data_IF_381995110048
#
_entry.id   IF_381995110048
#
_cell.length_a   1.000
_cell.length_b   1.000
_cell.length_c   1.000
_cell.angle_alpha   90.00
_cell.angle_beta   90.00
_cell.angle_gamma   90.00
#
_symmetry.space_group_name_H-M   'P 1'
#
loop_
_entity.id
_entity.type
_entity.pdbx_description
1 polymer ?
#
# COMPACT_ATOMS: atom_id res chain seq x y z
N UNK A 1 16.08 -3.31 2.96
CA UNK A 1 16.21 -4.08 2.40
C UNK A 1 18.28 -4.14 2.14
N UNK A 2 18.54 -2.31 1.99
CA UNK A 2 20.02 -1.93 1.70
C UNK A 2 20.60 -1.80 3.15
N UNK A 3 19.54 -1.65 4.11
CA UNK A 3 19.99 -1.47 5.40
C UNK A 3 20.21 -2.95 6.35
N UNK A 4 19.89 -3.53 5.82
CA UNK A 4 19.77 -5.17 6.45
C UNK A 4 21.10 -5.72 5.54
N UNK A 5 21.54 -5.28 4.49
CA UNK A 5 22.59 -5.69 3.39
C UNK A 5 23.77 -4.83 4.42
N UNK A 6 23.83 -3.44 4.69
CA UNK A 6 25.11 -3.06 5.60
C UNK A 6 24.96 -3.67 6.57
N UNK A 7 24.25 -3.60 7.66
CA UNK A 7 24.32 -4.43 8.68
C UNK A 7 25.10 -5.69 8.59
N UNK A 8 24.92 -6.19 7.92
CA UNK A 8 25.48 -7.86 7.45
C UNK A 8 27.33 -7.53 6.63
N UNK A 9 27.64 -6.67 5.94
CA UNK A 9 28.35 -6.54 5.32
C UNK A 9 29.61 -5.65 6.25
N UNK A 10 29.45 -4.74 7.65
CA UNK A 10 29.55 -3.34 8.14
C UNK A 10 29.72 -3.94 9.20
N UNK A 11 28.51 -4.99 9.95
CA UNK A 11 29.07 -5.27 11.61
C UNK A 11 28.71 -6.47 11.72
N UNK A 12 28.50 -7.82 10.86
CA UNK A 12 28.83 -9.09 10.57
C UNK A 12 27.77 -9.44 11.83
N UNK A 13 26.31 -8.65 12.16
CA UNK A 13 25.50 -8.78 12.79
C UNK A 13 24.33 -10.21 12.44
N UNK A 14 24.37 -10.32 11.12
CA UNK A 14 23.46 -11.34 10.87
C UNK A 14 23.61 -11.85 9.66
N UNK A 15 23.50 -13.28 9.49
CA UNK A 15 24.29 -14.32 8.67
C UNK A 15 23.43 -14.04 7.09
N UNK A 16 23.69 -14.57 5.92
CA UNK A 16 23.15 -14.83 4.87
C UNK A 16 21.55 -15.18 5.07
N UNK A 17 21.84 -16.59 5.65
CA UNK A 17 20.66 -17.51 6.02
C UNK A 17 19.50 -16.28 6.81
N UNK A 18 20.29 -15.72 7.51
CA UNK A 18 18.86 -15.04 8.51
C UNK A 18 18.72 -13.74 7.85
N UNK A 19 19.48 -12.94 6.69
CA UNK A 19 19.08 -12.16 6.05
C UNK A 19 17.74 -12.43 4.92
N UNK A 20 17.98 -13.63 4.45
CA UNK A 20 16.75 -14.74 3.65
C UNK A 20 15.74 -14.47 4.21
N UNK A 21 15.69 -15.47 5.54
CA UNK A 21 14.49 -15.73 6.43
C UNK A 21 13.53 -14.08 6.75
N UNK A 22 14.48 -13.08 7.27
CA UNK A 22 13.71 -12.03 7.52
C UNK A 22 13.27 -11.53 5.78
N UNK A 23 14.10 -11.19 5.15
CA UNK A 23 13.74 -10.93 3.56
C UNK A 23 12.37 -11.87 3.35
N UNK A 24 11.78 -12.99 3.54
CA UNK A 24 10.39 -14.02 3.15
C UNK A 24 9.37 -13.51 4.71
N UNK A 25 10.26 -13.03 5.34
CA UNK A 25 9.05 -12.84 6.69
C UNK A 25 8.54 -11.73 6.18
N UNK A 26 9.22 -10.69 5.69
CA UNK A 26 8.85 -9.20 4.61
C UNK A 26 8.04 -9.64 3.92
N UNK A 27 7.94 -10.19 2.89
CA UNK A 27 7.70 -10.53 1.65
C UNK A 27 6.03 -11.40 1.86
N UNK A 28 5.85 -12.10 2.71
CA UNK A 28 4.66 -13.15 3.24
C UNK A 28 4.15 -12.13 4.09
N UNK A 29 4.28 -11.28 5.31
CA UNK A 29 3.92 -10.72 6.24
C UNK A 29 2.97 -9.55 4.94
N UNK A 30 4.28 -8.66 4.38
CA UNK A 30 3.33 -7.90 3.48
C UNK A 30 2.58 -7.73 2.87
N UNK A 31 2.41 -9.32 1.39
CA UNK A 31 2.04 -9.35 0.86
C UNK A 31 0.55 -10.04 0.90
N UNK A 32 0.60 -10.85 2.46
CA UNK A 32 -0.99 -11.24 2.87
C UNK A 32 -1.61 -10.38 3.27
N UNK A 33 -1.41 -10.06 3.91
CA UNK A 33 -2.24 -8.45 4.71
C UNK A 33 -2.48 -7.33 3.81
N UNK A 34 -1.70 -6.57 2.44
CA UNK A 34 -1.78 -5.69 1.89
C UNK A 34 -2.70 -6.35 0.66
N UNK A 35 -2.78 -7.74 -0.03
CA UNK A 35 -3.87 -7.87 -0.77
C UNK A 35 -5.25 -8.25 -0.23
N UNK A 36 -5.08 -9.04 1.09
CA UNK A 36 -6.17 -8.84 2.12
C UNK A 36 -7.10 -7.62 2.10
N UNK A 37 -6.03 -6.75 2.66
CA UNK A 37 -6.63 -4.90 2.77
C UNK A 37 -7.36 -4.46 1.58
N UNK A 38 -6.45 -4.79 0.26
CA UNK A 38 -6.94 -4.32 -1.24
C UNK A 38 -8.23 -4.84 -1.36
N UNK A 39 -8.23 -6.70 -1.35
CA UNK A 39 -9.82 -7.05 -1.47
C UNK A 39 -10.84 -6.66 -0.64
N UNK A 40 -10.67 -6.69 0.40
CA UNK A 40 -11.49 -6.10 1.28
C UNK A 40 -12.20 -4.71 1.32
N UNK A 41 -11.43 -3.73 0.35
CA UNK A 41 -11.64 -2.42 0.38
C UNK A 41 -12.55 -2.56 -0.95
N UNK A 42 -11.81 -3.35 -2.22
CA UNK A 42 -12.90 -3.45 -3.10
C UNK A 42 -14.25 -3.94 -3.14
N UNK A 43 -14.41 -5.29 -1.83
CA UNK A 43 -15.88 -5.52 -1.51
C UNK A 43 -16.73 -4.55 -0.92
N UNK A 44 -15.81 -3.58 -0.47
CA UNK A 44 -16.84 -2.76 0.48
C UNK A 44 -17.04 -1.36 -0.45
N UNK A 45 -16.28 -1.13 -1.32
CA UNK A 45 -16.72 -0.63 -2.22
C UNK A 45 -17.50 -0.72 -3.25
N UNK A 46 -17.77 -1.90 -3.50
CA UNK A 46 -18.54 -2.98 -4.36
C UNK A 46 -20.35 -2.61 -3.56
N UNK A 47 -20.20 -2.84 -2.42
CA UNK A 47 -21.39 -2.77 -1.49
C UNK A 47 -21.79 -1.53 -0.71
N UNK A 48 -21.18 -0.38 -1.18
CA UNK A 48 -21.44 0.54 -0.53
C UNK A 48 -20.93 1.80 -2.20
N UNK A 49 -21.98 1.97 -3.01
CA UNK A 49 -22.17 2.75 -3.92
C UNK A 49 -22.09 4.31 -3.51
N UNK A 50 -22.45 5.05 -2.69
CA UNK A 50 -22.33 6.32 -2.19
C UNK A 50 -21.01 6.26 -1.75
N UNK A 51 -20.35 5.45 -1.23
CA UNK A 51 -18.68 5.77 -0.70
C UNK A 51 -18.33 5.37 -2.08
N UNK A 52 -18.61 4.18 -3.07
CA UNK A 52 -17.85 4.30 -4.22
C UNK A 52 -17.99 5.75 -4.76
N UNK A 53 -18.90 6.53 -4.71
CA UNK A 53 -19.22 7.52 -6.05
C UNK A 53 -18.49 8.21 -5.32
N UNK A 54 -18.40 8.61 -4.16
CA UNK A 54 -17.43 9.66 -3.09
C UNK A 54 -15.54 9.43 -3.79
N UNK A 55 -15.33 8.12 -3.64
CA UNK A 55 -13.95 7.64 -4.10
C UNK A 55 -13.78 8.20 -5.85
N UNK A 56 -14.83 8.11 -6.65
CA UNK A 56 -14.52 8.08 -7.76
C UNK A 56 -14.25 9.71 -7.93
N UNK A 57 -15.10 10.08 -7.34
CA UNK A 57 -15.40 11.88 -7.65
C UNK A 57 -13.94 12.84 -6.99
N UNK A 58 -12.81 12.08 -5.61
CA UNK A 58 -12.02 12.00 -5.44
C UNK A 58 -11.00 12.23 -6.52
N UNK A 59 -10.75 10.99 -7.02
CA UNK A 59 -10.25 10.42 -8.26
C UNK A 59 -9.86 11.55 -8.98
N UNK A 60 -11.68 11.69 -9.80
CA UNK A 60 -11.42 12.13 -10.60
C UNK A 60 -11.41 13.98 -10.45
N UNK A 61 -11.15 14.64 -9.13
CA UNK A 61 -10.45 15.89 -9.23
C UNK A 61 -9.01 15.65 -9.24
N UNK A 62 -8.25 14.69 -8.59
CA UNK A 62 -6.60 14.39 -8.14
C UNK A 62 -6.31 14.43 -10.19
N UNK A 63 -7.21 13.30 -10.31
CA UNK A 63 -6.11 12.69 -11.69
C UNK A 63 -6.77 13.55 -13.04
N UNK A 64 -7.85 14.47 -13.32
CA UNK A 64 -8.69 15.19 -13.81
C UNK A 64 -8.37 14.26 -14.73
N UNK A 65 -8.03 14.99 -16.22
CA UNK A 65 -7.95 14.42 -17.84
C UNK A 65 -7.01 14.02 -18.29
N UNK A 66 -5.97 13.36 -17.18
CA UNK A 66 -4.52 12.75 -17.12
C UNK A 66 -4.21 11.34 -16.34
N UNK A 67 -5.00 10.56 -16.95
CA UNK A 67 -5.36 9.19 -16.12
C UNK A 67 -3.99 8.68 -16.59
N UNK A 68 -3.23 8.69 -17.87
CA UNK A 68 -2.10 7.49 -17.86
C UNK A 68 -0.77 8.21 -17.28
N UNK A 69 -0.37 9.69 -16.53
CA UNK A 69 0.47 9.80 -15.94
C UNK A 69 0.63 8.76 -14.79
N UNK A 70 2.39 8.93 -14.18
CA UNK A 70 2.09 8.06 -13.32
C UNK A 70 1.67 8.59 -11.97
N UNK A 71 1.26 8.39 -11.25
CA UNK A 71 0.91 8.77 -9.28
C UNK A 71 2.11 8.94 -8.98
N UNK A 72 2.03 10.31 -8.50
CA UNK A 72 3.50 11.46 -7.54
C UNK A 72 2.80 11.46 -6.42
N UNK A 73 3.73 11.47 -5.35
CA UNK A 73 3.64 11.68 -3.93
C UNK A 73 2.04 12.83 -3.27
N UNK A 74 2.60 13.41 -3.87
CA UNK A 74 1.81 14.79 -4.31
C UNK A 74 0.11 14.43 -4.33
N UNK A 75 -0.08 13.29 -5.86
CA UNK A 75 -1.57 12.68 -5.51
C UNK A 75 -2.18 11.66 -4.38
N UNK A 76 -1.07 11.23 -4.30
CA UNK A 76 -0.91 10.30 -2.90
C UNK A 76 -1.55 11.21 -1.63
N UNK A 77 -1.30 12.04 -1.23
CA UNK A 77 -1.31 13.31 0.11
C UNK A 77 -2.95 13.63 -0.47
N UNK A 78 -3.61 14.01 -1.69
CA UNK A 78 -4.55 14.51 -1.65
C UNK A 78 -5.90 13.44 -2.06
N UNK A 79 -5.63 11.92 -1.81
CA UNK A 79 -6.37 11.04 -2.07
C UNK A 79 -6.90 10.63 -0.61
N UNK A 80 -7.23 11.70 0.44
CA UNK A 80 -7.45 11.71 1.56
C UNK A 80 -8.92 10.64 2.08
N UNK A 81 -9.56 10.97 1.31
CA UNK A 81 -11.41 10.38 1.24
C UNK A 81 -10.86 8.19 1.14
N UNK A 82 -10.23 8.09 -0.11
CA UNK A 82 -9.85 7.28 -0.22
C UNK A 82 -8.82 6.35 0.59
N UNK A 83 -8.01 7.12 1.42
CA UNK A 83 -6.98 7.31 2.69
C UNK A 83 -8.25 6.54 3.86
N UNK A 84 -9.37 7.47 4.06
CA UNK A 84 -9.91 7.00 5.16
C UNK A 84 -10.68 5.60 4.80
N UNK A 85 -11.07 5.35 3.87
CA UNK A 85 -11.86 4.07 3.56
C UNK A 85 -10.88 2.54 3.50
N UNK A 86 -9.59 2.95 3.27
CA UNK A 86 -8.77 2.14 3.29
C UNK A 86 -8.55 1.73 5.05
N UNK A 87 -8.63 2.52 6.50
CA UNK A 87 -8.10 2.63 7.34
C UNK A 87 -9.63 2.03 7.36
N UNK A 88 -10.79 2.40 7.68
CA UNK A 88 -11.77 1.71 7.64
C UNK A 88 -12.39 0.22 7.83
N UNK A 89 -11.43 -0.35 6.46
CA UNK A 89 -10.99 -1.78 5.92
C UNK A 89 -10.67 -2.58 7.12
N UNK A 90 -9.39 -1.71 7.51
CA UNK A 90 -8.38 -2.42 8.61
C UNK A 90 -9.38 -2.16 10.23
N UNK A 91 -10.32 -2.09 10.04
CA UNK A 91 -10.74 -1.81 11.88
C UNK A 91 -12.02 -3.24 11.57
#
# INVERSE_FOLDING_TARGET
MDIILRMHIEEGMFTEDEIREEVNTFMIGGFDTTATTAAFAVHLLGNHPEVQAKVHEELDIVFGSDRERPVTDEDMKQLTYLECVIKVTKN
#
